data_IF_716783605416
#
_entry.id   IF_716783605416
#
_cell.length_a   1.000
_cell.length_b   1.000
_cell.length_c   1.000
_cell.angle_alpha   90.00
_cell.angle_beta   90.00
_cell.angle_gamma   90.00
#
_symmetry.space_group_name_H-M   'P 1'
#
loop_
_entity.id
_entity.type
_entity.pdbx_description
1 polymer ?
#
# COMPACT_ATOMS: atom_id res chain seq x y z
N UNK A 1 8.25 -14.69 9.86
CA UNK A 1 9.28 -13.07 9.20
C UNK A 1 9.38 -13.12 7.46
N UNK A 2 9.82 -13.92 7.32
CA UNK A 2 10.09 -14.35 5.81
C UNK A 2 9.12 -14.20 5.00
N UNK A 3 7.73 -14.59 5.33
CA UNK A 3 6.97 -14.17 4.48
C UNK A 3 6.40 -12.86 3.95
N UNK A 4 6.41 -11.83 5.02
CA UNK A 4 6.37 -10.79 4.63
C UNK A 4 7.26 -10.07 3.87
N UNK A 5 8.67 -10.49 3.89
CA UNK A 5 9.70 -9.47 3.06
C UNK A 5 9.44 -10.49 1.71
N UNK A 6 9.15 -11.77 1.85
CA UNK A 6 8.84 -12.16 0.29
C UNK A 6 7.36 -11.17 -0.64
N UNK A 7 6.63 -11.27 0.50
CA UNK A 7 5.23 -10.48 -0.31
C UNK A 7 5.45 -8.71 -0.58
N UNK A 8 6.74 -7.82 0.31
CA UNK A 8 7.03 -6.47 -0.31
C UNK A 8 8.33 -6.78 -1.16
N UNK A 9 8.99 -7.92 -1.28
CA UNK A 9 9.73 -8.22 -2.50
C UNK A 9 8.86 -8.27 -3.67
N UNK A 10 7.72 -8.86 -3.78
CA UNK A 10 6.84 -8.97 -4.98
C UNK A 10 5.98 -7.61 -5.17
N UNK A 11 5.73 -7.18 -4.21
CA UNK A 11 4.84 -5.39 -4.13
C UNK A 11 6.12 -5.00 -4.93
N UNK A 12 7.17 -4.25 -4.72
CA UNK A 12 8.33 -3.96 -5.56
C UNK A 12 8.62 -4.81 -6.65
N UNK A 13 8.51 -6.16 -7.24
CA UNK A 13 8.59 -6.36 -8.04
C UNK A 13 7.45 -5.93 -9.16
N UNK A 14 6.77 -5.82 -8.86
CA UNK A 14 5.40 -5.95 -9.53
C UNK A 14 5.33 -4.42 -9.78
N UNK A 15 5.34 -3.70 -9.00
CA UNK A 15 5.54 -1.93 -9.23
C UNK A 15 6.26 -1.76 -10.78
N UNK A 16 7.62 -2.71 -10.62
CA UNK A 16 8.52 -2.24 -11.87
C UNK A 16 7.82 -3.13 -13.16
N UNK A 17 7.72 -3.81 -13.12
CA UNK A 17 6.93 -4.77 -14.05
C UNK A 17 5.52 -4.65 -14.45
N UNK A 18 4.21 -4.28 -14.00
CA UNK A 18 3.56 -4.03 -14.08
C UNK A 18 2.49 -2.98 -13.34
N UNK A 19 2.98 -1.49 -13.40
CA UNK A 19 2.44 -0.87 -12.43
C UNK A 19 0.65 -0.43 -13.04
N UNK A 20 0.20 -0.39 -14.13
CA UNK A 20 -0.92 -0.07 -14.49
C UNK A 20 -1.93 -1.41 -14.14
N UNK A 21 -1.66 -2.11 -13.66
CA UNK A 21 -2.32 -3.63 -12.75
C UNK A 21 -3.75 -3.21 -11.86
N UNK A 22 -4.36 -3.65 -11.98
CA UNK A 22 -5.58 -3.30 -10.79
C UNK A 22 -4.63 -3.74 -9.64
N UNK A 23 -5.21 -2.95 -8.05
CA UNK A 23 -5.05 -3.10 -6.62
C UNK A 23 -5.02 -4.06 -6.36
N UNK A 24 -6.18 -4.86 -6.87
CA UNK A 24 -7.12 -6.05 -6.26
C UNK A 24 -5.79 -6.86 -6.26
N UNK A 25 -5.01 -7.02 -7.36
CA UNK A 25 -3.96 -8.34 -7.79
C UNK A 25 -2.60 -8.45 -6.46
N UNK A 26 -3.13 -6.86 -5.52
CA UNK A 26 -1.99 -7.14 -4.59
C UNK A 26 -2.00 -6.90 -3.45
N UNK A 27 -3.27 -6.20 -3.27
CA UNK A 27 -3.88 -5.76 -1.82
C UNK A 27 -5.79 -6.94 -1.40
N UNK A 28 -5.87 -7.17 -0.56
CA UNK A 28 -7.51 -7.44 0.08
C UNK A 28 -8.52 -6.01 -0.67
N UNK A 29 -9.53 -6.72 -0.46
CA UNK A 29 -10.69 -5.47 -0.66
C UNK A 29 -10.10 -4.40 0.63
N UNK A 30 -10.75 -5.48 1.58
CA UNK A 30 -10.36 -4.46 3.10
C UNK A 30 -9.39 -3.28 3.18
N UNK A 31 -7.80 -4.22 2.90
CA UNK A 31 -6.79 -3.05 2.68
C UNK A 31 -7.13 -1.79 1.63
N UNK A 32 -7.58 -2.28 0.58
CA UNK A 32 -8.31 -1.23 -0.31
C UNK A 32 -9.17 -0.16 0.13
N UNK A 33 -10.58 -0.54 0.97
CA UNK A 33 -10.96 -0.16 1.65
C UNK A 33 -10.43 1.12 2.53
N UNK A 34 -9.76 0.90 3.32
CA UNK A 34 -8.86 1.34 4.45
C UNK A 34 -7.85 2.21 3.84
N UNK A 35 -7.28 2.04 2.74
CA UNK A 35 -6.60 2.78 1.94
C UNK A 35 -7.39 4.20 1.22
N UNK A 36 -8.54 3.92 0.69
CA UNK A 36 -9.51 4.40 -0.44
C UNK A 36 -9.92 5.67 0.92
N UNK A 37 -10.50 5.25 2.06
CA UNK A 37 -10.53 6.14 3.23
C UNK A 37 -9.40 7.28 3.11
N UNK A 38 -8.12 6.56 3.56
CA UNK A 38 -7.06 7.36 4.32
C UNK A 38 -6.54 8.61 3.31
N UNK A 39 -7.04 7.86 1.59
CA UNK A 39 -6.13 8.77 0.49
C UNK A 39 -6.89 10.32 0.68
N UNK A 40 -6.18 11.19 0.32
CA UNK A 40 -6.80 12.63 0.26
C UNK A 40 -6.85 12.38 -1.19
N UNK A 41 -6.37 12.22 -2.18
CA UNK A 41 -6.77 12.29 -3.65
C UNK A 41 -7.27 11.06 -4.33
N UNK A 42 -8.25 10.36 -4.73
CA UNK A 42 -8.34 9.13 -5.49
C UNK A 42 -8.36 9.23 -7.01
N UNK A 43 -7.47 8.34 -7.28
CA UNK A 43 -7.00 8.05 -8.76
C UNK A 43 -8.66 7.41 -9.54
N UNK A 44 -8.43 8.00 -10.63
CA UNK A 44 -9.59 6.99 -11.75
C UNK A 44 -9.41 5.75 -11.64
N UNK A 45 -7.98 5.15 -11.68
CA UNK A 45 -8.05 3.89 -11.62
C UNK A 45 -7.25 3.19 -10.50
N UNK A 46 -7.40 2.03 -9.71
CA UNK A 46 -6.84 2.16 -8.67
C UNK A 46 -6.06 1.26 -9.21
N UNK A 47 -4.59 1.24 -9.22
CA UNK A 47 -3.74 0.98 -9.82
C UNK A 47 -2.44 0.19 -8.74
N UNK A 48 -1.79 -1.22 -9.25
CA UNK A 48 -0.93 -1.58 -8.35
C UNK A 48 0.18 -0.52 -7.67
N UNK A 49 0.43 0.53 -8.95
CA UNK A 49 1.66 1.96 -8.56
C UNK A 49 0.96 2.77 -7.56
N UNK A 50 -0.50 2.76 -7.59
CA UNK A 50 -1.31 3.77 -6.66
C UNK A 50 -1.24 2.99 -5.33
N UNK A 51 -1.61 2.06 -5.40
CA UNK A 51 -1.50 0.77 -4.07
C UNK A 51 -0.18 1.15 -2.95
N UNK A 52 0.87 0.96 -4.03
CA UNK A 52 2.57 1.08 -3.35
C UNK A 52 2.43 2.14 -2.72
N UNK A 53 2.33 3.32 -3.48
CA UNK A 53 2.88 4.67 -3.31
C UNK A 53 1.96 5.11 -1.88
N UNK A 54 0.68 4.99 -1.86
CA UNK A 54 -0.15 5.06 -0.50
C UNK A 54 0.35 4.13 0.44
N UNK A 55 0.85 2.67 0.25
CA UNK A 55 1.44 2.20 1.48
C UNK A 55 2.67 2.92 2.18
N UNK A 56 3.54 3.23 0.73
CA UNK A 56 4.57 3.90 1.10
C UNK A 56 4.63 5.38 1.51
N UNK A 57 3.48 6.26 1.13
CA UNK A 57 2.82 7.55 1.98
C UNK A 57 2.64 7.06 3.67
N UNK A 58 2.09 6.21 3.83
CA UNK A 58 1.43 5.57 5.16
C UNK A 58 2.99 5.47 6.11
N UNK A 59 4.27 5.03 5.23
CA UNK A 59 5.69 4.57 5.96
C UNK A 59 6.37 6.33 5.73
N UNK A 60 6.15 7.36 5.46
CA UNK A 60 6.78 8.17 5.33
C UNK A 60 7.07 8.87 4.07
N UNK A 61 6.75 8.30 2.74
CA UNK A 61 7.46 8.82 1.86
C UNK A 61 7.06 9.59 1.39
N UNK A 62 7.53 10.92 1.23
CA UNK A 62 7.32 12.46 0.58
C UNK A 62 6.69 12.47 -0.38
N UNK A 63 5.77 13.77 -0.98
CA UNK A 63 5.66 13.54 -2.15
C UNK A 63 6.60 14.23 -3.52
N UNK A 64 7.41 14.93 -2.82
CA UNK A 64 8.48 16.07 -3.52
C UNK A 64 9.54 14.89 -3.46
N UNK A 65 9.74 13.11 -3.40
CA UNK A 65 10.59 12.21 -3.08
C UNK A 65 9.62 11.64 -4.98
N UNK A 66 8.67 12.46 -5.73
CA UNK A 66 7.89 10.63 -6.15
C UNK A 66 8.80 10.54 -7.52
N UNK A 67 10.23 10.96 -8.08
CA UNK A 67 11.19 10.36 -9.06
C UNK A 67 12.08 9.79 -7.90
N UNK A 68 12.16 9.77 -6.80
CA UNK A 68 13.20 8.68 -6.03
C UNK A 68 12.91 7.11 -6.28
N UNK A 69 13.59 6.07 -5.85
CA UNK A 69 12.96 4.61 -5.88
C UNK A 69 12.33 4.70 -4.32
N UNK A 70 11.38 3.75 -3.71
CA UNK A 70 10.71 3.57 -2.62
C UNK A 70 11.82 2.40 -1.74
N UNK A 71 12.48 3.06 -0.72
CA UNK A 71 13.06 2.19 0.13
C UNK A 71 12.30 1.26 0.39
N UNK A 72 12.74 -0.03 0.81
CA UNK A 72 12.48 -1.57 1.34
C UNK A 72 12.08 -0.85 3.07
N UNK A 73 12.76 0.10 3.68
CA UNK A 73 12.35 0.27 5.06
C UNK A 73 10.79 0.81 5.20
N UNK A 74 11.20 2.08 4.48
CA UNK A 74 9.46 2.74 4.08
C UNK A 74 8.35 1.94 3.52
N UNK A 75 8.64 0.99 2.63
CA UNK A 75 7.48 0.03 2.26
C UNK A 75 7.06 -0.66 3.33
N UNK A 76 8.34 -1.22 4.54
CA UNK A 76 8.02 -1.92 5.35
C UNK A 76 7.46 -1.40 6.74
N UNK A 77 7.48 -0.29 7.08
CA UNK A 77 6.92 1.02 8.10
C UNK A 77 5.43 0.75 7.29
N UNK A 78 5.40 1.43 6.12
CA UNK A 78 3.91 1.19 5.71
C UNK A 78 3.16 0.03 5.65
N UNK A 79 3.19 -0.56 5.34
CA UNK A 79 3.00 -1.97 5.82
C UNK A 79 2.22 -2.24 7.16
N UNK A 80 3.14 -2.39 8.02
CA UNK A 80 2.83 -2.77 8.97
C UNK A 80 1.84 -1.73 9.61
N UNK A 81 1.72 -0.21 9.33
CA UNK A 81 0.78 0.63 9.52
C UNK A 81 -0.36 0.70 9.03
N UNK A 82 -0.39 0.04 7.71
CA UNK A 82 -1.60 -0.58 6.86
C UNK A 82 -2.64 -1.90 7.88
N UNK A 83 -1.07 -2.48 8.42
CA UNK A 83 -2.51 -3.87 9.32
C UNK A 83 -3.05 -3.28 10.69
N UNK A 84 -2.37 -2.37 11.08
CA UNK A 84 -2.91 -1.19 12.33
C UNK A 84 -4.24 -0.77 12.32
N UNK A 85 -4.62 -0.28 10.75
CA UNK A 85 -5.55 0.81 10.35
C UNK A 85 -6.52 -0.56 9.70
N UNK A 86 -5.98 -1.35 9.19
CA UNK A 86 -6.87 -2.70 9.20
C UNK A 86 -7.94 -3.34 10.25
N UNK A 87 -7.20 -3.62 10.70
CA UNK A 87 -6.97 -4.19 12.23
C UNK A 87 -8.68 -3.18 13.09
N UNK A 88 -8.00 -1.70 13.20
CA UNK A 88 -9.27 -0.72 13.92
C UNK A 88 -9.97 -0.71 12.74
N UNK A 89 -9.92 -0.71 11.25
CA UNK A 89 -11.24 -0.40 10.60
C UNK A 89 -12.45 -2.18 11.09
N UNK A 90 -11.44 -3.30 10.85
CA UNK A 90 -12.43 -4.55 11.08
C UNK A 90 -13.11 -4.44 12.57
N UNK A 91 -12.81 -4.06 13.53
CA UNK A 91 -12.98 -3.77 14.46
C UNK A 91 -14.09 -2.80 14.73
N UNK A 92 -14.08 -1.64 14.02
CA UNK A 92 -15.25 -0.51 14.25
C UNK A 92 -16.20 -0.79 13.36
N UNK A 93 -16.33 -1.82 12.50
CA UNK A 93 -17.23 -2.08 11.86
C UNK A 93 -18.06 -3.64 12.06
N UNK A 94 -17.69 -4.30 13.39
CA UNK A 94 -17.92 -4.59 14.37
C UNK A 94 -19.04 -4.98 15.14
N UNK A 95 -19.33 -3.27 15.34
CA UNK A 95 -20.44 -2.91 16.30
C UNK A 95 -21.39 -2.42 15.64
#
# INVERSE_FOLDING_TARGET
MCIIAADLLRLTYLKRTQPKLPAETVLSPVQIQVLKAKATRLPKTLTVQWAIESIARLGGYLEHRRKTPIGIQVLWKGWAKLQDLVEGWQLANQT
#
